data_IF_799998431325
#
_entry.id   IF_799998431325
#
_cell.length_a   1.000
_cell.length_b   1.000
_cell.length_c   1.000
_cell.angle_alpha   90.00
_cell.angle_beta   90.00
_cell.angle_gamma   90.00
#
_symmetry.space_group_name_H-M   'P 1'
#
loop_
_entity.id
_entity.type
_entity.pdbx_description
1 polymer ?
#
# COMPACT_ATOMS: atom_id res chain seq x y z
N UNK A 1 26.82 15.72 -4.49
CA UNK A 1 26.36 15.37 -5.61
C UNK A 1 24.84 14.97 -5.25
N UNK A 2 23.82 15.21 -5.83
CA UNK A 2 22.21 14.83 -5.47
C UNK A 2 22.39 13.46 -6.24
N UNK A 3 21.40 12.77 -5.55
CA UNK A 3 21.06 11.23 -6.23
C UNK A 3 19.82 11.69 -6.77
N UNK A 4 20.24 11.04 -8.15
CA UNK A 4 18.42 10.35 -8.99
C UNK A 4 18.35 9.24 -8.53
N UNK A 5 16.99 9.10 -8.38
CA UNK A 5 16.19 7.58 -7.54
C UNK A 5 15.62 7.83 -8.97
N UNK A 6 15.43 6.65 -9.77
CA UNK A 6 14.83 6.09 -10.55
C UNK A 6 13.89 4.94 -9.88
N UNK A 7 12.55 4.85 -10.76
CA UNK A 7 11.80 3.76 -10.42
C UNK A 7 11.92 2.70 -11.31
N UNK A 8 11.20 1.40 -11.45
CA UNK A 8 11.79 0.23 -12.21
C UNK A 8 11.32 0.59 -13.49
N UNK A 9 10.51 1.24 -14.06
CA UNK A 9 10.09 1.93 -15.77
C UNK A 9 11.15 2.76 -15.85
N UNK A 10 12.67 3.19 -15.19
CA UNK A 10 13.10 4.02 -15.29
C UNK A 10 13.21 5.59 -14.96
N UNK A 11 11.51 5.87 -14.61
CA UNK A 11 11.47 7.61 -14.88
C UNK A 11 11.73 8.10 -13.33
N UNK A 12 12.34 8.85 -13.40
CA UNK A 12 12.52 9.69 -12.23
C UNK A 12 11.06 9.76 -10.90
N UNK A 13 12.10 8.86 -9.69
CA UNK A 13 11.00 8.97 -8.62
C UNK A 13 11.34 10.20 -7.64
N UNK A 14 12.41 10.15 -7.37
CA UNK A 14 13.23 11.56 -6.46
C UNK A 14 14.65 12.04 -6.93
N UNK A 15 14.43 13.26 -6.74
CA UNK A 15 16.43 14.03 -6.66
C UNK A 15 16.58 14.30 -5.62
N UNK A 16 17.70 13.81 -4.37
CA UNK A 16 17.80 13.67 -3.18
C UNK A 16 18.85 14.71 -3.08
N UNK A 17 19.10 15.56 -2.44
CA UNK A 17 20.31 16.79 -2.45
C UNK A 17 21.19 15.83 -1.55
N UNK A 18 22.27 16.52 -0.91
CA UNK A 18 23.66 15.74 -0.42
C UNK A 18 23.00 16.06 1.31
N UNK A 19 23.05 15.09 2.31
CA UNK A 19 22.83 15.39 3.42
C UNK A 19 21.74 15.29 4.00
N UNK A 20 20.49 15.32 3.25
CA UNK A 20 19.21 15.38 3.46
C UNK A 20 18.40 13.87 3.06
N UNK A 21 17.16 13.95 3.50
CA UNK A 21 15.75 13.01 3.58
C UNK A 21 15.26 13.43 2.69
N UNK A 22 14.72 12.25 1.76
CA UNK A 22 13.63 12.76 0.90
C UNK A 22 12.24 11.64 1.58
N UNK A 23 11.24 12.32 1.91
CA UNK A 23 10.03 11.64 2.35
C UNK A 23 8.88 11.42 1.68
N UNK A 24 8.75 11.41 -0.02
CA UNK A 24 8.23 11.68 -1.14
C UNK A 24 7.27 10.13 -1.11
N UNK A 25 7.98 9.06 -0.29
CA UNK A 25 7.43 7.48 -0.61
C UNK A 25 7.17 7.57 0.94
N UNK A 26 6.50 5.96 1.27
CA UNK A 26 6.32 5.26 2.18
C UNK A 26 7.74 5.19 2.85
N UNK A 27 9.10 5.35 2.47
CA UNK A 27 10.37 5.07 3.01
C UNK A 27 10.71 6.35 3.00
N UNK A 28 12.25 6.45 3.79
CA UNK A 28 13.00 7.47 3.85
C UNK A 28 14.03 7.36 3.02
N UNK A 29 13.98 8.03 1.71
CA UNK A 29 14.80 7.87 0.86
C UNK A 29 16.16 8.76 1.16
N UNK A 30 17.60 8.17 1.75
CA UNK A 30 18.40 9.15 2.42
C UNK A 30 19.56 9.35 1.13
N UNK A 31 20.16 10.82 0.72
CA UNK A 31 20.85 11.28 0.39
C UNK A 31 22.54 11.01 0.47
N UNK A 32 23.10 11.58 -0.25
CA UNK A 32 24.32 11.56 0.01
C UNK A 32 25.00 11.95 1.16
N UNK A 33 26.04 10.99 1.85
CA UNK A 33 26.49 11.91 3.29
C UNK A 33 25.68 12.25 4.25
N UNK A 34 24.41 11.75 4.40
CA UNK A 34 23.42 12.03 5.56
C UNK A 34 24.25 10.96 7.13
N UNK A 35 24.65 12.29 7.63
CA UNK A 35 24.73 11.95 9.16
C UNK A 35 23.27 11.03 9.72
N UNK A 36 24.33 9.46 10.51
CA UNK A 36 23.20 8.94 11.36
C UNK A 36 22.04 7.62 9.83
N UNK A 37 22.82 7.54 8.92
CA UNK A 37 21.94 6.85 7.67
C UNK A 37 21.60 4.96 7.92
N UNK A 38 22.17 4.78 8.93
CA UNK A 38 22.32 3.68 9.43
C UNK A 38 20.94 3.13 10.06
N UNK A 39 20.74 3.66 11.01
CA UNK A 39 19.43 4.02 11.65
C UNK A 39 18.29 4.05 10.62
N UNK A 40 18.06 4.93 9.98
CA UNK A 40 17.05 4.86 8.89
C UNK A 40 17.17 3.83 7.96
N UNK A 41 18.22 3.11 7.38
CA UNK A 41 18.51 2.25 6.46
C UNK A 41 17.37 1.33 7.35
N UNK A 42 18.19 0.88 8.39
CA UNK A 42 17.42 -0.18 9.17
C UNK A 42 15.99 -0.08 9.36
N UNK A 43 15.29 1.23 9.64
CA UNK A 43 13.84 0.71 9.62
C UNK A 43 13.05 0.66 8.40
N UNK A 44 13.57 1.49 7.70
CA UNK A 44 13.00 1.24 6.09
C UNK A 44 13.13 -0.53 5.90
N UNK A 45 13.97 -1.15 6.27
CA UNK A 45 14.26 -2.59 6.03
C UNK A 45 13.17 -3.38 7.00
N UNK A 46 12.89 -2.76 8.16
CA UNK A 46 11.98 -3.32 8.79
C UNK A 46 10.54 -3.44 8.29
N UNK A 47 10.49 -1.70 7.85
CA UNK A 47 9.04 -1.53 7.12
C UNK A 47 8.87 -2.73 5.82
N UNK A 48 9.78 -3.39 5.33
CA UNK A 48 10.03 -4.04 3.83
C UNK A 48 9.56 -5.06 4.61
N UNK A 49 10.22 -5.55 5.84
CA UNK A 49 9.99 -7.03 6.25
C UNK A 49 8.99 -7.07 6.90
N UNK A 50 8.10 -6.01 7.28
CA UNK A 50 6.68 -6.22 7.64
C UNK A 50 5.50 -5.80 6.64
N UNK A 51 6.52 -5.93 5.66
CA UNK A 51 5.16 -5.06 4.71
C UNK A 51 4.25 -3.73 4.88
N UNK A 52 4.83 -3.33 5.75
CA UNK A 52 4.41 -2.05 5.96
C UNK A 52 3.32 -2.15 7.07
N UNK A 53 3.18 -3.21 7.67
CA UNK A 53 1.89 -3.75 8.88
C UNK A 53 1.66 -2.41 9.76
N UNK A 54 0.11 -2.47 9.68
CA UNK A 54 -0.80 -1.42 10.37
C UNK A 54 -1.97 -1.43 10.48
N UNK A 55 -2.69 -0.63 10.93
CA UNK A 55 -3.92 -0.37 11.02
C UNK A 55 -4.42 0.54 10.05
N UNK A 56 -3.28 1.18 9.34
CA UNK A 56 -3.81 2.56 8.31
C UNK A 56 -3.13 2.08 7.40
N UNK A 57 -3.08 2.82 6.06
CA UNK A 57 -2.42 2.45 5.06
C UNK A 57 -0.80 3.45 4.84
N UNK A 58 -0.22 3.05 4.30
CA UNK A 58 1.26 3.91 3.85
C UNK A 58 0.71 5.19 3.63
N UNK A 59 1.63 6.30 4.47
CA UNK A 59 1.71 7.50 3.23
C UNK A 59 2.36 7.35 2.17
N UNK A 60 1.81 8.33 0.90
CA UNK A 60 2.25 8.47 0.09
C UNK A 60 3.15 7.08 -0.90
N UNK A 61 2.40 6.16 -1.05
CA UNK A 61 2.71 4.97 -1.76
C UNK A 61 2.72 4.98 -3.18
N UNK A 62 3.71 4.06 -3.58
CA UNK A 62 3.91 3.82 -4.73
C UNK A 62 2.73 2.91 -5.58
N UNK A 63 2.42 2.85 -6.97
CA UNK A 63 1.57 1.85 -7.40
C UNK A 63 2.23 0.13 -7.52
N UNK A 64 1.57 -0.62 -7.22
CA UNK A 64 2.38 -1.66 -6.70
C UNK A 64 2.89 -2.30 -5.33
N UNK A 65 2.85 -0.72 -4.50
CA UNK A 65 3.16 -1.20 -3.34
C UNK A 65 2.44 -2.07 -2.61
N UNK A 66 2.56 -3.06 -1.74
CA UNK A 66 1.76 -3.76 -1.01
C UNK A 66 1.83 -3.21 0.63
N UNK A 67 0.93 -3.70 1.56
CA UNK A 67 1.08 -3.59 2.91
C UNK A 67 -0.20 -4.21 3.55
N UNK A 68 0.36 -5.08 4.87
CA UNK A 68 -0.49 -5.87 5.65
C UNK A 68 -1.66 -5.10 6.53
N UNK A 69 -2.91 -4.90 6.01
CA UNK A 69 -3.83 -4.22 7.26
C UNK A 69 -4.32 -4.84 8.62
N UNK A 70 -3.35 -4.68 9.68
CA UNK A 70 -3.48 -5.42 10.90
C UNK A 70 -5.09 -5.46 11.22
N UNK A 71 -5.94 -4.86 10.65
CA UNK A 71 -6.99 -4.41 11.41
C UNK A 71 -8.34 -5.49 10.38
N UNK A 72 -8.07 -5.97 9.50
CA UNK A 72 -8.39 -7.11 8.17
C UNK A 72 -7.71 -8.46 8.13
N UNK A 73 -6.46 -8.58 8.50
CA UNK A 73 -5.70 -8.91 8.85
C UNK A 73 -5.64 -9.71 6.86
N UNK A 74 -5.34 -8.98 6.40
CA UNK A 74 -5.29 -8.89 4.93
C UNK A 74 -3.88 -8.29 4.56
N UNK A 75 -3.55 -9.03 3.28
CA UNK A 75 -2.44 -7.98 2.54
C UNK A 75 -3.22 -7.33 1.29
N UNK A 76 -2.83 -5.94 1.23
CA UNK A 76 -3.40 -5.05 0.28
C UNK A 76 -2.65 -4.60 -0.57
N UNK A 77 -3.17 -4.18 -1.99
CA UNK A 77 -1.76 -3.79 -3.14
C UNK A 77 -2.14 -2.28 -3.40
N UNK A 78 -1.10 -1.08 -4.01
CA UNK A 78 -1.99 -0.26 -4.44
C UNK A 78 -2.02 -0.03 -5.77
N UNK A 79 -3.50 0.02 -6.11
CA UNK A 79 -3.30 0.33 -7.75
C UNK A 79 -3.20 1.42 -8.20
N UNK A 80 -2.94 2.29 -7.76
CA UNK A 80 -2.29 4.03 -8.15
C UNK A 80 -3.55 4.99 -7.44
N UNK A 81 -4.72 4.11 -7.15
CA UNK A 81 -5.56 5.04 -6.52
C UNK A 81 -6.19 4.49 -5.59
N UNK A 82 -5.94 3.12 -4.90
CA UNK A 82 -6.55 2.68 -3.55
C UNK A 82 -5.55 2.05 -3.19
N UNK A 83 -5.51 1.65 -1.78
CA UNK A 83 -5.39 -0.50 -1.89
C UNK A 83 -6.43 -1.05 -1.84
N UNK A 84 -6.26 -2.32 -2.41
CA UNK A 84 -6.99 -3.49 -2.36
C UNK A 84 -6.37 -4.79 -2.29
N UNK A 85 -7.36 -5.42 -1.60
CA UNK A 85 -7.08 -6.85 -1.07
C UNK A 85 -6.66 -8.02 -2.18
N UNK A 86 -5.48 -8.43 -1.69
CA UNK A 86 -5.17 -9.20 -2.54
C UNK A 86 -5.55 -10.28 -3.29
N UNK A 87 -6.09 -11.15 -2.59
CA UNK A 87 -7.17 -12.11 -2.36
C UNK A 87 -8.03 -12.12 -1.28
N UNK A 88 -9.38 -13.07 -1.96
CA UNK A 88 -10.37 -13.39 -0.74
C UNK A 88 -11.64 -12.35 -0.32
N UNK A 89 -12.60 -12.27 -0.21
CA UNK A 89 -13.46 -11.71 -0.61
C UNK A 89 -13.10 -9.70 0.58
N UNK A 90 -13.88 -8.89 0.58
CA UNK A 90 -13.90 -7.88 1.72
C UNK A 90 -14.69 -8.88 2.56
N UNK A 91 -14.63 -8.72 4.21
CA UNK A 91 -15.28 -9.10 4.98
C UNK A 91 -16.03 -8.21 5.62
N UNK A 92 -17.27 -8.00 6.27
CA UNK A 92 -18.02 -6.97 6.61
C UNK A 92 -19.68 -7.26 7.00
N UNK A 93 -19.84 -7.06 7.91
CA UNK A 93 -21.50 -6.90 8.30
C UNK A 93 -22.54 -5.80 7.05
N UNK A 94 -22.16 -4.83 6.64
CA UNK A 94 -22.87 -4.13 5.53
C UNK A 94 -22.08 -3.87 4.47
N UNK A 95 -22.41 -3.92 3.45
CA UNK A 95 -21.87 -3.53 2.12
C UNK A 95 -20.81 -2.61 1.77
N UNK A 96 -19.76 -3.15 1.54
CA UNK A 96 -18.86 -1.98 0.96
C UNK A 96 -19.09 -0.33 0.37
N UNK A 97 -19.35 0.50 0.40
CA UNK A 97 -19.36 1.78 -0.32
C UNK A 97 -18.90 1.74 -1.44
N UNK A 98 -17.75 1.08 -2.07
CA UNK A 98 -17.58 1.03 -3.12
C UNK A 98 -16.46 0.02 -3.62
N UNK A 99 -16.76 -0.34 -5.08
CA UNK A 99 -16.27 -1.58 -5.49
C UNK A 99 -15.53 -1.74 -6.71
N UNK A 100 -14.90 -1.86 -7.68
CA UNK A 100 -14.20 -2.21 -8.66
C UNK A 100 -15.41 -3.99 -9.21
N UNK A 101 -15.72 -3.95 -10.45
CA UNK A 101 -15.91 -4.92 -10.71
C UNK A 101 -15.18 -6.36 -10.81
N UNK A 102 -15.86 -7.14 -10.13
CA UNK A 102 -15.39 -8.15 -9.93
C UNK A 102 -15.20 -8.88 -8.15
N UNK A 103 -14.82 -7.46 -7.25
CA UNK A 103 -15.08 -7.80 -6.31
C UNK A 103 -15.67 -8.67 -5.67
N UNK A 104 -14.93 -9.45 -4.46
CA UNK A 104 -16.48 -10.07 -3.93
C UNK A 104 -16.56 -9.47 -2.67
N UNK A 105 -17.79 -9.60 -1.94
CA UNK A 105 -18.07 -9.12 -0.75
C UNK A 105 -18.42 -10.31 0.04
N UNK A 106 -17.94 -10.65 1.53
CA UNK A 106 -18.54 -11.66 2.25
C UNK A 106 -19.52 -10.84 3.03
N UNK A 107 -20.94 -10.77 3.45
CA UNK A 107 -21.50 -10.66 4.24
C UNK A 107 -21.61 -11.47 5.62
N UNK A 108 -21.06 -10.77 6.72
CA UNK A 108 -20.69 -11.95 7.75
C UNK A 108 -22.18 -11.86 8.53
N UNK A 109 -22.89 -10.99 8.48
CA UNK A 109 -24.16 -11.19 9.16
C UNK A 109 -25.04 -12.52 8.29
N UNK A 110 -25.10 -12.10 7.11
CA UNK A 110 -26.06 -13.56 6.65
C UNK A 110 -25.14 -14.82 5.98
N UNK A 111 -23.97 -14.76 5.95
CA UNK A 111 -23.08 -15.98 5.61
C UNK A 111 -23.27 -15.66 3.87
N UNK A 112 -23.40 -14.98 3.32
CA UNK A 112 -23.25 -14.86 1.58
C UNK A 112 -22.47 -13.92 1.06
N UNK A 113 -22.42 -14.60 -0.25
CA UNK A 113 -20.95 -14.14 -1.27
C UNK A 113 -21.24 -13.04 -2.19
N UNK A 114 -21.10 -11.66 -2.18
CA UNK A 114 -21.69 -11.35 -3.17
C UNK A 114 -20.75 -10.65 -3.98
N UNK A 115 -20.89 -10.03 -5.71
CA UNK A 115 -20.10 -9.91 -6.48
C UNK A 115 -20.04 -8.68 -7.16
N UNK A 116 -19.02 -7.74 -7.01
CA UNK A 116 -19.68 -6.25 -7.96
C UNK A 116 -20.04 -5.86 -9.29
N UNK A 117 -20.59 -6.34 -10.15
CA UNK A 117 -21.17 -6.08 -11.39
C UNK A 117 -20.35 -4.80 -12.12
N UNK A 118 -19.62 -3.55 -11.44
CA UNK A 118 -19.59 -2.77 -11.68
C UNK A 118 -20.45 -1.34 -11.27
N UNK A 119 -21.37 -1.91 -10.42
CA UNK A 119 -22.66 -0.80 -10.37
C UNK A 119 -23.42 -1.70 -9.35
N UNK A 120 -23.32 -2.24 -9.01
CA UNK A 120 -24.25 -2.64 -7.68
C UNK A 120 -23.32 -4.51 -7.13
N UNK A 121 -23.83 -4.61 -5.95
CA UNK A 121 -23.67 -6.08 -5.34
C UNK A 121 -24.42 -6.65 -5.79
N UNK A 122 -24.36 -7.90 -6.33
CA UNK A 122 -25.04 -8.92 -6.58
C UNK A 122 -24.39 -10.16 -5.81
N UNK A 123 -25.82 -10.96 -5.67
CA UNK A 123 -25.32 -12.51 -4.81
C UNK A 123 -25.01 -13.35 -5.61
N UNK A 124 -24.24 -14.44 -5.24
CA UNK A 124 -23.79 -15.22 -6.03
C UNK A 124 -24.44 -16.57 -6.13
#
# INVERSE_FOLDING_TARGET
>A
MAYTINKTDGTVLATIADGTLDTSTSLQLIGKNYAGYGEILNENTVKLLENFANSSSPTNPLTGQMYYNTTSAQVEVYNGTAFKAVSGAIISATSPTTGSQGDLWYDSVNGQVYVYSGSAWVLV
#
